data_IF_984113240424
#
_entry.id   IF_984113240424
#
_cell.length_a   1.000
_cell.length_b   1.000
_cell.length_c   1.000
_cell.angle_alpha   90.00
_cell.angle_beta   90.00
_cell.angle_gamma   90.00
#
_symmetry.space_group_name_H-M   'P 1'
#
loop_
_entity.id
_entity.type
_entity.pdbx_description
1 polymer ?
#
# COMPACT_ATOMS: atom_id res chain seq x y z
N UNK A 1 -17.87 18.52 -5.57
CA UNK A 1 -17.14 17.90 -6.45
C UNK A 1 -16.26 17.88 -5.25
N UNK A 2 -15.50 18.02 -4.43
CA UNK A 2 -14.16 17.60 -3.74
C UNK A 2 -14.47 16.45 -3.03
N UNK A 3 -15.78 16.42 -2.25
CA UNK A 3 -16.07 14.86 -1.88
C UNK A 3 -16.32 14.07 -2.09
N UNK A 4 -16.42 14.02 -4.01
CA UNK A 4 -16.26 12.53 -4.51
C UNK A 4 -15.19 12.06 -4.90
N UNK A 5 -14.42 12.96 -5.15
CA UNK A 5 -12.49 13.09 -5.17
C UNK A 5 -12.24 12.39 -3.96
N UNK A 6 -12.33 13.06 -2.56
CA UNK A 6 -11.78 12.56 -1.20
C UNK A 6 -12.47 11.47 -1.50
N UNK A 7 -13.74 10.67 -1.17
CA UNK A 7 -13.85 9.59 -1.39
C UNK A 7 -13.50 8.18 -1.95
N UNK A 8 -13.00 8.82 -3.12
CA UNK A 8 -12.32 7.75 -4.38
C UNK A 8 -11.14 7.66 -3.39
N UNK A 9 -10.28 8.74 -3.29
CA UNK A 9 -9.33 8.91 -2.44
C UNK A 9 -8.64 8.20 -1.74
N UNK A 10 -10.01 8.00 -0.77
CA UNK A 10 -9.93 7.39 0.75
C UNK A 10 -9.96 5.49 0.30
N UNK A 11 -10.99 5.46 -0.82
CA UNK A 11 -11.26 4.15 -0.43
C UNK A 11 -9.81 3.59 -1.38
N UNK A 12 -8.94 4.29 -2.24
CA UNK A 12 -7.95 3.75 -2.95
C UNK A 12 -6.88 3.33 -1.38
N UNK A 13 -6.86 4.33 -0.66
CA UNK A 13 -5.45 4.33 0.23
C UNK A 13 -6.19 3.44 1.32
N UNK A 14 -7.12 3.20 1.76
CA UNK A 14 -7.89 1.65 2.39
C UNK A 14 -7.43 0.40 1.69
N UNK A 15 -7.90 0.61 0.39
CA UNK A 15 -7.20 -0.52 -0.52
C UNK A 15 -5.74 -1.09 -0.15
N UNK A 16 -4.61 0.09 -0.82
CA UNK A 16 -3.64 -0.08 -0.76
C UNK A 16 -3.02 -0.47 0.78
N UNK A 17 -3.38 0.49 1.80
CA UNK A 17 -3.32 -0.06 3.25
C UNK A 17 -3.53 -1.83 3.17
N UNK A 18 -4.54 -2.53 2.61
CA UNK A 18 -5.14 -3.51 3.26
C UNK A 18 -3.96 -4.64 2.55
N UNK A 19 -3.44 -4.14 1.10
CA UNK A 19 -2.79 -5.41 0.41
C UNK A 19 -0.89 -5.08 1.21
N UNK A 20 -0.87 -3.65 1.91
CA UNK A 20 0.82 -3.31 2.09
C UNK A 20 0.52 -4.43 3.37
N UNK A 21 -0.26 -4.32 4.29
CA UNK A 21 -0.79 -5.10 5.68
C UNK A 21 -0.73 -6.54 5.27
N UNK A 22 -0.98 -6.86 4.52
CA UNK A 22 -0.98 -8.47 3.69
C UNK A 22 0.21 -9.29 3.46
N UNK A 23 1.05 -8.09 2.57
CA UNK A 23 2.15 -8.48 2.20
C UNK A 23 3.23 -8.35 2.95
N UNK A 24 3.26 -7.90 4.41
CA UNK A 24 3.83 -7.04 5.45
C UNK A 24 3.44 -8.57 6.52
N UNK A 25 2.84 -9.00 6.95
CA UNK A 25 2.29 -10.34 7.03
C UNK A 25 2.63 -11.44 6.14
N UNK A 26 2.78 -11.77 5.76
CA UNK A 26 3.42 -12.94 4.69
C UNK A 26 5.24 -12.38 5.08
N UNK A 27 5.44 -11.47 4.92
CA UNK A 27 6.92 -11.31 5.57
C UNK A 27 7.74 -11.57 6.71
N UNK A 28 6.55 -11.31 7.82
CA UNK A 28 6.78 -11.96 9.32
C UNK A 28 6.46 -12.94 9.83
N UNK A 29 5.85 -13.93 8.39
CA UNK A 29 5.96 -15.15 8.58
C UNK A 29 7.07 -16.24 8.72
N UNK A 30 7.26 -17.27 9.84
CA UNK A 30 8.71 -18.01 9.93
C UNK A 30 9.09 -18.71 8.59
N UNK A 31 8.34 -19.11 7.40
CA UNK A 31 8.26 -19.80 6.26
C UNK A 31 9.04 -18.72 5.29
N UNK A 32 8.85 -17.67 5.39
CA UNK A 32 9.05 -16.55 5.01
C UNK A 32 10.99 -16.66 4.51
N UNK A 33 11.43 -16.93 5.39
CA UNK A 33 12.65 -17.21 4.86
C UNK A 33 13.15 -18.42 4.24
N UNK A 34 12.40 -19.38 4.29
CA UNK A 34 12.67 -20.28 3.46
C UNK A 34 12.14 -20.41 1.98
N UNK A 35 11.28 -18.89 1.97
CA UNK A 35 10.40 -19.05 0.21
C UNK A 35 11.92 -18.96 -0.65
N UNK A 36 11.84 -19.65 -1.65
CA UNK A 36 13.24 -19.21 -3.00
C UNK A 36 13.24 -17.46 -3.00
N UNK A 37 14.47 -17.16 -2.83
CA UNK A 37 15.25 -15.99 -3.20
C UNK A 37 14.56 -14.89 -4.22
N UNK A 38 14.03 -15.33 -5.30
CA UNK A 38 13.22 -14.79 -6.40
C UNK A 38 12.11 -14.01 -5.56
N UNK A 39 10.89 -15.46 -4.99
CA UNK A 39 10.18 -15.04 -4.39
C UNK A 39 9.75 -13.64 -3.44
N UNK A 40 11.02 -13.97 -2.55
CA UNK A 40 11.11 -13.32 -1.88
C UNK A 40 11.38 -11.36 -1.94
N UNK A 41 12.21 -11.53 -3.12
CA UNK A 41 12.78 -10.10 -3.54
C UNK A 41 11.46 -9.42 -4.60
N UNK A 42 10.73 -10.10 -4.82
CA UNK A 42 9.40 -10.10 -5.88
C UNK A 42 7.92 -9.38 -4.55
N UNK A 43 8.34 -10.29 -3.55
CA UNK A 43 7.70 -9.68 -2.68
C UNK A 43 7.60 -7.99 -1.79
N UNK A 44 9.40 -8.22 -1.12
CA UNK A 44 9.82 -7.05 -0.95
C UNK A 44 9.55 -5.93 -1.66
N UNK A 45 9.83 -6.14 -2.97
CA UNK A 45 9.36 -5.02 -4.17
C UNK A 45 8.23 -4.44 -3.99
N UNK A 46 7.11 -5.48 -3.92
CA UNK A 46 5.86 -4.60 -4.33
C UNK A 46 5.69 -4.41 -2.88
N UNK A 47 5.51 -4.89 -1.71
CA UNK A 47 6.05 -4.24 -0.56
C UNK A 47 6.37 -2.56 -0.17
N UNK A 48 7.51 -2.23 -1.31
CA UNK A 48 7.95 -0.97 -0.78
C UNK A 48 7.22 -0.18 -1.78
N UNK A 49 6.43 -0.56 -2.95
CA UNK A 49 6.08 -0.46 -4.19
C UNK A 49 4.61 0.71 -3.37
N UNK A 50 3.90 -0.76 -2.88
CA UNK A 50 2.57 -0.05 -2.14
C UNK A 50 2.99 1.14 -1.12
N UNK A 51 3.75 0.61 -0.03
CA UNK A 51 4.40 1.83 0.46
C UNK A 51 4.62 3.10 0.13
N UNK A 52 5.11 3.35 -1.58
CA UNK A 52 5.40 4.20 -2.14
C UNK A 52 3.94 5.07 -2.34
N UNK A 53 2.94 4.33 -3.08
CA UNK A 53 1.95 4.54 -3.45
C UNK A 53 1.03 4.98 -2.09
N UNK A 54 1.31 4.61 -0.69
CA UNK A 54 0.31 5.03 0.22
C UNK A 54 0.61 6.31 0.82
N UNK A 55 2.15 6.91 0.52
CA UNK A 55 2.18 7.83 0.96
C UNK A 55 1.98 9.23 0.21
N UNK A 56 1.62 8.83 -1.43
CA UNK A 56 1.56 9.70 -2.54
C UNK A 56 -0.31 9.96 -2.25
N UNK A 57 -0.77 8.42 -2.12
CA UNK A 57 -2.56 8.65 -1.98
C UNK A 57 -2.55 9.72 -0.82
N UNK A 58 -1.89 9.61 -0.12
CA UNK A 58 -2.40 10.55 1.64
C UNK A 58 -2.02 11.89 1.18
N UNK A 59 -1.01 12.05 0.45
CA UNK A 59 -0.97 13.47 -0.09
C UNK A 59 -1.35 13.98 -1.52
N UNK A 60 -2.14 13.39 -1.82
CA UNK A 60 -3.24 13.61 -2.67
C UNK A 60 -4.93 14.19 -2.02
N UNK A 61 -4.78 13.07 -1.46
CA UNK A 61 -5.97 12.96 -0.52
C UNK A 61 -5.80 14.39 0.57
N UNK A 62 -5.04 14.63 1.13
CA UNK A 62 -4.15 16.11 1.71
C UNK A 62 -4.63 17.06 0.85
N UNK A 63 -4.50 17.09 -0.81
CA UNK A 63 -4.63 17.94 -1.60
C UNK A 63 -5.81 18.28 -2.05
N UNK A 64 -6.88 17.15 -2.42
CA UNK A 64 -8.34 17.01 -2.85
C UNK A 64 -9.21 17.85 -1.19
N UNK A 65 -8.86 17.68 0.08
CA UNK A 65 -9.41 18.34 1.54
C UNK A 65 -8.79 19.57 1.22
N UNK A 66 -8.44 20.48 1.02
CA UNK A 66 -7.81 21.81 0.43
C UNK A 66 -8.67 22.27 -0.78
N UNK A 67 -9.28 21.81 -1.56
CA UNK A 67 -10.06 22.22 -2.37
C UNK A 67 -11.15 22.79 -2.08
#
# INVERSE_FOLDING_TARGET
MSERALELATALEAELLAQFEKLEATMQRPEFASFPIDERIQIDRKHSEIGGLLTQADFIKYQISRL
#
